data_IF_909260012401
#
_entry.id   IF_909260012401
#
_cell.length_a   1.000
_cell.length_b   1.000
_cell.length_c   1.000
_cell.angle_alpha   90.00
_cell.angle_beta   90.00
_cell.angle_gamma   90.00
#
_symmetry.space_group_name_H-M   'P 1'
#
loop_
_entity.id
_entity.type
_entity.pdbx_description
1 polymer ?
#
# COMPACT_ATOMS: atom_id res chain seq x y z
N UNK A 1 -21.19 -17.12 50.13
CA UNK A 1 -20.59 -16.17 49.16
C UNK A 1 -22.49 -15.76 48.86
N UNK A 2 -22.17 -14.21 48.99
CA UNK A 2 -23.32 -13.86 48.36
C UNK A 2 -24.05 -14.17 46.88
N UNK A 3 -25.10 -14.53 46.85
CA UNK A 3 -25.47 -14.55 45.18
C UNK A 3 -25.50 -13.51 44.77
N UNK A 4 -25.50 -11.95 45.17
CA UNK A 4 -25.37 -11.23 44.48
C UNK A 4 -24.26 -10.79 44.21
N UNK A 5 -23.11 -10.92 44.99
CA UNK A 5 -21.78 -11.06 44.47
C UNK A 5 -21.23 -11.51 43.45
N UNK A 6 -21.70 -12.96 42.91
CA UNK A 6 -21.80 -13.54 42.22
C UNK A 6 -22.17 -13.43 41.09
N UNK A 7 -23.55 -12.90 40.65
CA UNK A 7 -23.98 -12.19 39.67
C UNK A 7 -23.49 -11.07 39.01
N UNK A 8 -22.65 -10.17 39.98
CA UNK A 8 -22.08 -8.81 39.74
C UNK A 8 -20.49 -9.48 38.89
N UNK A 9 -20.16 -10.48 39.24
CA UNK A 9 -18.55 -11.08 38.73
C UNK A 9 -19.17 -11.36 37.66
N UNK A 10 -20.26 -12.23 37.09
CA UNK A 10 -20.68 -12.64 35.99
C UNK A 10 -20.94 -11.99 35.33
N UNK A 11 -21.60 -10.76 35.48
CA UNK A 11 -22.01 -9.49 34.72
C UNK A 11 -20.66 -8.73 34.08
N UNK A 12 -19.57 -8.69 35.06
CA UNK A 12 -18.60 -7.94 34.54
C UNK A 12 -17.94 -8.91 33.58
N UNK A 13 -17.94 -9.97 33.95
CA UNK A 13 -16.65 -11.04 32.83
C UNK A 13 -17.77 -11.17 31.55
N UNK A 14 -19.08 -11.11 31.26
CA UNK A 14 -20.24 -10.91 30.39
C UNK A 14 -19.74 -9.85 29.27
N UNK A 15 -19.65 -8.68 30.09
CA UNK A 15 -19.76 -6.98 29.69
C UNK A 15 -18.42 -7.15 28.69
N UNK A 16 -17.05 -7.52 29.63
CA UNK A 16 -15.34 -7.79 29.00
C UNK A 16 -15.20 -8.62 27.68
N UNK A 17 -15.85 -9.48 27.78
CA UNK A 17 -15.72 -10.61 26.72
C UNK A 17 -16.71 -10.26 25.51
N UNK A 18 -17.47 -9.82 25.71
CA UNK A 18 -18.44 -9.45 24.36
C UNK A 18 -17.83 -8.24 23.23
N UNK A 19 -17.54 -7.27 24.04
CA UNK A 19 -16.90 -5.76 23.33
C UNK A 19 -15.30 -6.74 22.91
N UNK A 20 -14.86 -7.44 23.47
CA UNK A 20 -13.34 -7.35 23.30
C UNK A 20 -13.42 -8.88 22.55
N UNK A 21 -14.37 -9.70 22.13
CA UNK A 21 -14.53 -10.96 21.35
C UNK A 21 -14.75 -10.24 20.16
N UNK A 22 -15.93 -9.68 19.96
CA UNK A 22 -16.07 -8.64 18.88
C UNK A 22 -14.98 -8.13 17.82
N UNK A 23 -14.40 -6.76 18.71
CA UNK A 23 -13.05 -6.20 17.97
C UNK A 23 -12.12 -7.25 17.59
N UNK A 24 -12.04 -8.60 17.84
CA UNK A 24 -10.72 -9.35 17.73
C UNK A 24 -11.51 -10.10 16.63
N UNK A 25 -12.43 -10.19 15.78
CA UNK A 25 -13.20 -10.79 14.75
C UNK A 25 -13.51 -9.94 13.85
N UNK A 26 -13.26 -8.98 13.64
CA UNK A 26 -13.89 -7.78 12.78
C UNK A 26 -12.16 -7.29 11.82
N UNK A 27 -10.96 -7.87 12.75
CA UNK A 27 -10.50 -7.27 12.36
C UNK A 27 -9.62 -8.45 10.41
N UNK A 28 -10.43 -9.76 10.80
CA UNK A 28 -10.06 -10.82 9.72
C UNK A 28 -10.90 -10.05 8.29
N UNK A 29 -11.96 -8.92 8.60
CA UNK A 29 -12.97 -8.32 7.63
C UNK A 29 -11.95 -7.80 6.61
N UNK A 30 -10.80 -8.50 6.10
CA UNK A 30 -9.88 -6.77 5.60
C UNK A 30 -10.30 -7.11 3.60
N UNK A 31 -10.06 -6.34 3.06
CA UNK A 31 -9.88 -6.10 1.88
C UNK A 31 -9.03 -7.36 1.08
N UNK A 32 -8.24 -7.57 1.19
CA UNK A 32 -7.50 -8.48 0.50
C UNK A 32 -8.11 -10.22 0.87
N UNK A 33 -9.30 -10.25 1.72
CA UNK A 33 -9.86 -11.80 1.92
C UNK A 33 -11.19 -11.53 1.21
N UNK A 34 -11.49 -10.66 1.20
CA UNK A 34 -12.78 -10.65 0.79
C UNK A 34 -12.93 -10.64 -0.77
N UNK A 35 -13.84 -11.86 -1.59
CA UNK A 35 -13.81 -11.66 -2.46
C UNK A 35 -14.56 -10.87 -3.10
N UNK A 36 -14.86 -10.27 -4.67
CA UNK A 36 -15.86 -9.29 -5.17
C UNK A 36 -16.13 -8.18 -4.37
N UNK A 37 -15.56 -7.74 -3.75
CA UNK A 37 -15.33 -5.87 -3.79
C UNK A 37 -15.05 -5.76 -4.80
N UNK A 38 -16.09 -3.97 -5.03
CA UNK A 38 -15.90 -3.05 -6.46
C UNK A 38 -14.71 -2.54 -5.96
N UNK A 39 -13.96 -2.19 -6.90
CA UNK A 39 -12.56 -1.89 -6.88
C UNK A 39 -12.49 -1.02 -7.73
N UNK A 40 -12.48 0.81 -8.13
CA UNK A 40 -12.31 1.31 -9.37
C UNK A 40 -11.21 2.24 -9.41
N UNK A 41 -10.37 2.27 -10.25
CA UNK A 41 -8.92 3.49 -10.30
C UNK A 41 -10.13 4.57 -10.80
N UNK A 42 -10.01 5.75 -10.10
CA UNK A 42 -10.42 7.31 -10.68
C UNK A 42 -9.60 8.21 -11.61
N UNK A 43 -7.91 7.79 -11.17
CA UNK A 43 -7.53 8.30 -11.71
C UNK A 43 -6.34 7.79 -13.22
N UNK A 44 -6.00 8.97 -13.90
CA UNK A 44 -5.54 8.79 -15.08
C UNK A 44 -3.75 8.11 -14.53
N UNK A 45 -3.20 7.89 -15.88
CA UNK A 45 -1.77 7.73 -16.01
C UNK A 45 -0.86 9.22 -15.13
N UNK A 46 0.26 9.22 -14.85
CA UNK A 46 0.99 10.42 -14.26
C UNK A 46 0.43 11.04 -12.86
N UNK A 47 -0.44 10.53 -12.13
CA UNK A 47 -1.52 10.87 -10.97
C UNK A 47 -0.63 10.61 -9.76
N UNK A 48 -0.06 11.36 -9.10
CA UNK A 48 0.17 11.04 -8.24
C UNK A 48 -0.04 12.04 -6.80
N UNK A 49 -0.55 11.35 -5.93
CA UNK A 49 -1.09 9.83 -5.28
C UNK A 49 -2.52 9.60 -6.60
N UNK A 50 -2.89 7.90 -7.06
CA UNK A 50 -3.48 7.75 -7.49
C UNK A 50 -4.47 7.69 -6.46
N UNK A 51 -5.89 7.46 -6.83
CA UNK A 51 -7.10 7.32 -6.26
C UNK A 51 -7.90 6.29 -6.79
N UNK A 52 -8.29 5.29 -5.54
CA UNK A 52 -9.09 4.21 -5.80
C UNK A 52 -10.44 4.30 -5.06
N UNK A 53 -11.96 3.96 -5.52
CA UNK A 53 -12.88 3.95 -5.35
C UNK A 53 -13.18 2.32 -5.04
N UNK A 54 -13.29 2.13 -3.67
CA UNK A 54 -13.71 0.69 -3.13
C UNK A 54 -15.21 0.82 -2.76
N UNK A 55 -15.88 0.60 -3.23
CA UNK A 55 -17.41 -0.19 -2.83
C UNK A 55 -17.81 -0.97 -1.61
N UNK A 56 -17.96 -0.85 -0.72
CA UNK A 56 -18.45 -2.25 0.28
C UNK A 56 -20.24 -2.58 -0.01
N UNK A 57 -19.80 -3.32 -0.73
CA UNK A 57 -21.79 -4.04 -1.42
C UNK A 57 -21.58 -5.26 0.02
N UNK A 58 -21.19 -5.52 0.95
CA UNK A 58 -21.47 -6.09 1.77
C UNK A 58 -22.49 -5.68 3.01
N UNK A 59 -23.24 -6.66 3.76
CA UNK A 59 -23.78 -5.97 4.88
C UNK A 59 -23.12 -5.63 6.58
N UNK A 60 -21.84 -6.00 5.93
CA UNK A 60 -20.67 -5.81 6.88
C UNK A 60 -19.57 -5.05 7.20
N UNK A 61 -18.96 -3.99 7.65
CA UNK A 61 -17.92 -3.49 7.55
C UNK A 61 -16.36 -4.17 7.06
N UNK A 62 -16.08 -3.60 6.16
CA UNK A 62 -14.91 -3.95 5.28
C UNK A 62 -13.49 -2.81 6.09
N UNK A 63 -12.27 -3.58 6.21
CA UNK A 63 -11.23 -2.83 7.10
C UNK A 63 -10.07 -2.66 5.59
N UNK A 64 -9.81 -1.78 5.41
CA UNK A 64 -8.98 -1.34 3.58
C UNK A 64 -7.92 -0.78 4.81
N UNK A 65 -6.54 -1.70 4.38
CA UNK A 65 -5.20 -2.05 5.29
C UNK A 65 -4.39 -1.15 3.99
N UNK A 66 -3.40 -0.25 4.67
CA UNK A 66 -2.90 0.14 3.80
C UNK A 66 -1.57 -0.75 3.60
N UNK A 67 -1.11 -0.80 2.65
CA UNK A 67 0.30 -1.95 1.87
C UNK A 67 -0.96 -3.28 1.09
N UNK A 68 -2.82 -3.03 1.27
CA UNK A 68 -2.84 -4.10 0.35
C UNK A 68 -2.24 -4.02 -1.36
N UNK A 69 -2.34 -4.56 -1.95
CA UNK A 69 -1.29 -4.53 -3.11
C UNK A 69 -2.90 -5.24 -3.50
N UNK A 70 -3.24 -3.91 -5.04
CA UNK A 70 -4.77 -3.69 -5.88
C UNK A 70 -4.33 -4.17 -7.78
N UNK A 71 -4.57 -5.38 -7.90
CA UNK A 71 -3.89 -6.55 -9.34
C UNK A 71 -4.77 -5.60 -10.19
N UNK A 72 -4.30 -5.34 -11.51
CA UNK A 72 -5.26 -5.29 -12.55
C UNK A 72 -4.70 -6.24 -14.16
N UNK A 73 -5.54 -6.52 -14.94
CA UNK A 73 -5.09 -7.43 -16.00
C UNK A 73 -4.45 -6.29 -17.04
N UNK A 74 -5.40 -4.68 -16.83
CA UNK A 74 -5.77 -4.00 -17.87
C UNK A 74 -4.61 -3.01 -18.01
N UNK A 75 -4.89 -1.97 -16.38
CA UNK A 75 -4.29 -1.01 -16.12
C UNK A 75 -3.21 -1.50 -15.31
N UNK A 76 -2.35 -0.57 -14.44
CA UNK A 76 -1.25 -0.91 -13.76
C UNK A 76 -1.37 -1.54 -12.22
N UNK A 77 -0.70 -1.99 -11.26
CA UNK A 77 -1.24 -2.54 -10.17
C UNK A 77 -0.64 -1.43 -9.17
N UNK A 78 -1.58 -0.80 -8.18
CA UNK A 78 -1.64 -0.14 -7.40
C UNK A 78 -0.83 -0.93 -5.85
N UNK A 79 -0.75 -0.25 -4.92
CA UNK A 79 -1.10 -0.22 -3.61
C UNK A 79 -1.14 0.55 -2.73
N UNK A 80 -2.24 0.16 -1.93
CA UNK A 80 -3.51 1.06 -0.64
C UNK A 80 -2.47 1.72 0.47
N UNK A 81 -2.27 3.10 0.38
CA UNK A 81 -1.31 4.11 0.89
C UNK A 81 -2.08 4.74 2.25
N UNK A 82 -3.26 4.22 2.78
CA UNK A 82 -4.07 4.80 3.61
C UNK A 82 -5.16 3.62 4.33
N UNK A 83 -5.36 2.91 6.17
CA UNK A 83 -5.95 2.58 6.03
C UNK A 83 -7.68 3.14 6.14
N UNK A 84 -8.56 2.84 6.24
CA UNK A 84 -10.04 2.55 6.14
C UNK A 84 -10.85 1.57 6.71
N UNK A 85 -11.71 2.30 7.12
CA UNK A 85 -13.07 1.54 7.36
C UNK A 85 -14.53 2.11 6.46
N UNK A 86 -14.56 0.82 5.79
CA UNK A 86 -15.85 0.62 5.20
C UNK A 86 -16.99 0.64 6.00
N UNK A 87 -17.97 1.36 6.21
CA UNK A 87 -19.38 0.92 6.45
C UNK A 87 -20.53 0.53 5.18
N UNK A 88 -21.27 -1.18 5.63
CA UNK A 88 -21.65 -1.49 4.80
C UNK A 88 -22.62 -0.89 3.79
N UNK A 89 -22.60 -0.93 2.42
CA UNK A 89 -22.94 -0.06 1.44
C UNK A 89 -22.79 0.95 0.96
N UNK A 90 -21.71 1.68 1.47
CA UNK A 90 -20.68 2.96 1.32
C UNK A 90 -19.72 2.52 0.40
N UNK A 91 -18.95 3.35 -0.02
CA UNK A 91 -17.85 3.97 -0.24
C UNK A 91 -17.11 4.71 -0.30
N UNK A 92 -15.88 4.85 0.01
CA UNK A 92 -14.74 5.61 0.16
C UNK A 92 -13.31 5.73 -1.15
N UNK A 93 -13.04 6.71 -1.28
CA UNK A 93 -11.91 6.95 -2.10
C UNK A 93 -10.46 7.35 -1.46
N UNK A 94 -10.05 5.90 -1.58
CA UNK A 94 -8.45 5.59 -0.93
C UNK A 94 -7.29 6.20 -2.10
N UNK A 95 -6.48 6.56 -1.25
CA UNK A 95 -4.96 7.20 -1.74
C UNK A 95 -4.07 5.57 -2.05
N UNK A 96 -3.55 5.54 -3.24
CA UNK A 96 -2.53 4.75 -3.79
C UNK A 96 -1.26 5.08 -4.59
N UNK A 97 -0.30 4.39 -4.32
CA UNK A 97 0.39 4.36 -5.27
C UNK A 97 0.74 3.29 -6.39
N UNK A 98 1.54 3.65 -7.42
CA UNK A 98 1.88 2.65 -8.61
C UNK A 98 3.06 1.95 -7.94
N UNK A 99 2.60 0.92 -8.59
CA UNK A 99 4.28 -0.06 -8.67
C UNK A 99 4.74 -0.94 -9.47
N UNK A 100 4.04 -0.44 -10.69
CA UNK A 100 4.59 -0.64 -12.21
C UNK A 100 4.85 0.75 -12.52
N UNK A 101 5.93 0.98 -12.71
CA UNK A 101 6.39 2.42 -13.14
C UNK A 101 6.10 2.10 -15.04
N UNK A 102 6.07 0.95 -15.77
CA UNK A 102 6.08 0.71 -16.91
C UNK A 102 4.14 0.47 -17.52
N UNK A 103 3.41 -0.15 -16.69
CA UNK A 103 2.44 0.09 -16.91
C UNK A 103 1.70 1.52 -16.66
N UNK A 104 0.62 1.81 -17.66
CA UNK A 104 0.04 3.09 -17.67
C UNK A 104 -1.51 2.46 -16.59
N UNK A 105 -1.73 3.85 -15.86
CA UNK A 105 -3.20 3.64 -14.85
C UNK A 105 -4.30 3.57 -16.37
N UNK A 106 -5.29 3.06 -16.20
CA UNK A 106 -6.63 2.91 -17.03
C UNK A 106 -7.41 3.80 -15.88
N UNK A 107 -8.27 4.78 -16.24
CA UNK A 107 -9.45 5.41 -15.38
C UNK A 107 -10.43 4.37 -15.79
N UNK A 108 -11.05 4.03 -14.71
CA UNK A 108 -12.65 3.45 -14.82
C UNK A 108 -12.26 1.69 -14.65
N UNK A 109 -10.94 1.33 -14.67
CA UNK A 109 -10.64 -0.28 -14.51
C UNK A 109 -10.99 -0.61 -13.27
N UNK A 110 -11.22 -1.66 -13.45
CA UNK A 110 -11.64 -2.91 -12.03
C UNK A 110 -10.15 -3.20 -11.75
N UNK A 111 -9.86 -3.17 -9.79
CA UNK A 111 -8.92 -3.58 -9.29
C UNK A 111 -9.32 -5.01 -8.62
N UNK A 112 -8.34 -6.07 -8.26
CA UNK A 112 -8.49 -7.17 -7.37
C UNK A 112 -7.72 -6.85 -6.24
N UNK A 113 -7.89 -6.63 -4.87
CA UNK A 113 -7.17 -7.34 -3.77
C UNK A 113 -6.23 -8.40 -3.86
N UNK A 114 -4.90 -8.20 -4.10
CA UNK A 114 -4.33 -9.43 -3.96
C UNK A 114 -2.81 -9.28 -2.93
N UNK A 115 -2.90 -9.50 -2.06
CA UNK A 115 -1.99 -9.92 -0.98
C UNK A 115 -1.45 -8.60 -0.17
N UNK A 116 -0.47 -8.44 0.10
CA UNK A 116 0.07 -7.28 1.07
C UNK A 116 1.70 -6.71 0.58
N UNK A 117 1.73 -5.37 0.20
CA UNK A 117 3.04 -4.79 -0.30
C UNK A 117 3.88 -5.44 1.31
N UNK A 118 5.38 -5.72 0.59
CA UNK A 118 6.51 -5.83 1.75
C UNK A 118 6.54 -4.93 2.89
N UNK A 119 7.33 -5.09 3.92
CA UNK A 119 7.17 -3.83 4.83
C UNK A 119 7.79 -3.12 4.32
N UNK A 120 8.63 -3.26 3.42
CA UNK A 120 9.71 -2.04 3.16
C UNK A 120 8.74 -0.74 2.05
N UNK A 121 8.51 -1.43 1.20
CA UNK A 121 6.98 -0.18 0.88
C UNK A 121 6.07 -0.23 1.78
N UNK A 122 5.33 -0.72 2.90
CA UNK A 122 4.71 -0.40 3.65
C UNK A 122 5.23 0.58 4.87
N UNK A 123 6.45 0.88 5.28
CA UNK A 123 7.29 1.62 5.71
C UNK A 123 7.73 3.24 4.88
N UNK A 124 7.71 2.81 3.72
CA UNK A 124 8.10 4.09 3.13
C UNK A 124 6.72 4.86 2.98
N UNK A 125 5.52 4.20 2.84
CA UNK A 125 4.05 4.80 2.76
C UNK A 125 3.69 5.18 4.04
N UNK A 126 3.81 4.57 4.88
CA UNK A 126 3.62 4.75 6.61
C UNK A 126 4.13 6.58 6.56
N UNK A 127 5.98 6.82 6.11
CA UNK A 127 6.22 7.66 6.37
C UNK A 127 5.83 9.20 5.73
N UNK A 128 4.63 8.68 4.81
CA UNK A 128 4.48 9.77 3.74
C UNK A 128 3.61 10.68 4.39
N UNK A 129 4.10 12.12 4.26
CA UNK A 129 3.69 13.54 4.84
C UNK A 129 2.96 13.77 3.29
N UNK A 130 1.36 13.88 3.58
CA UNK A 130 0.07 13.64 3.19
C UNK A 130 -0.40 15.58 2.83
N UNK A 131 0.55 16.48 3.88
CA UNK A 131 -0.16 17.70 3.55
C UNK A 131 1.22 18.48 2.22
N UNK A 132 2.78 17.60 2.22
CA UNK A 132 3.19 17.70 1.27
C UNK A 132 3.29 17.11 -0.06
N UNK A 133 3.34 17.55 -1.13
CA UNK A 133 3.06 16.98 -2.78
C UNK A 133 4.64 16.68 -3.31
N UNK A 134 5.24 17.35 -2.64
CA UNK A 134 6.70 16.94 -2.95
C UNK A 134 7.38 15.23 -2.64
N UNK A 135 6.84 15.19 -0.82
CA UNK A 135 7.27 14.01 -0.05
C UNK A 135 6.34 12.73 -0.60
N UNK A 136 4.73 13.62 -0.94
CA UNK A 136 4.16 12.21 -1.98
C UNK A 136 4.58 11.92 -3.09
N UNK A 137 5.22 12.65 -3.32
CA UNK A 137 5.77 12.46 -5.12
C UNK A 137 7.06 11.82 -5.06
N UNK A 138 7.80 11.97 -3.73
CA UNK A 138 9.01 11.27 -3.24
C UNK A 138 8.33 9.70 -3.27
N UNK A 139 7.63 9.43 -2.00
CA UNK A 139 7.13 8.58 -1.87
C UNK A 139 6.57 7.56 -3.10
N UNK A 140 6.30 7.91 -4.04
CA UNK A 140 5.68 7.45 -5.19
C UNK A 140 7.34 6.61 -6.14
N UNK A 141 8.04 7.66 -5.94
CA UNK A 141 9.30 7.09 -6.54
C UNK A 141 10.04 6.28 -5.68
N UNK A 142 9.96 6.27 -4.56
CA UNK A 142 10.80 5.50 -3.46
C UNK A 142 10.00 4.17 -3.75
N UNK A 143 9.14 3.90 -4.31
CA UNK A 143 8.27 2.79 -4.60
C UNK A 143 8.88 2.15 -5.53
N UNK A 144 8.80 2.56 -6.35
CA UNK A 144 9.29 2.39 -7.82
C UNK A 144 10.61 2.11 -7.80
N UNK A 145 11.79 2.54 -7.22
CA UNK A 145 12.91 2.26 -7.09
C UNK A 145 13.29 0.88 -6.24
N UNK A 146 12.09 0.68 -5.13
CA UNK A 146 12.20 -0.26 -4.44
C UNK A 146 11.52 -1.78 -5.27
N UNK A 147 10.68 -1.93 -6.26
CA UNK A 147 9.99 -2.53 -6.98
C UNK A 147 11.29 -2.59 -7.97
N UNK A 148 11.32 -1.75 -8.71
CA UNK A 148 12.20 -2.54 -10.29
C UNK A 148 13.70 -1.72 -10.15
N UNK A 149 14.02 -1.29 -8.97
CA UNK A 149 15.77 -0.41 -9.01
C UNK A 149 15.49 0.88 -9.86
N UNK A 150 16.87 0.64 -10.64
CA UNK A 150 16.83 2.07 -11.24
C UNK A 150 16.53 1.29 -13.16
N UNK A 151 15.87 -0.23 -13.52
CA UNK A 151 16.34 -0.86 -14.24
C UNK A 151 14.73 -0.96 -14.85
N UNK A 152 14.11 -0.05 -15.20
CA UNK A 152 12.48 0.45 -15.70
C UNK A 152 13.16 1.03 -16.73
N UNK A 153 12.08 1.30 -18.09
CA UNK A 153 11.99 2.27 -19.05
C UNK A 153 11.43 3.69 -18.32
N UNK A 154 11.49 4.43 -18.13
CA UNK A 154 11.58 6.03 -17.95
C UNK A 154 10.79 6.61 -19.32
N UNK A 155 10.94 5.99 -20.44
CA UNK A 155 9.69 6.34 -21.33
C UNK A 155 8.80 5.44 -21.63
N UNK A 156 7.92 5.08 -20.81
CA UNK A 156 6.93 4.20 -21.19
C UNK A 156 6.02 4.02 -19.80
N UNK A 157 4.75 3.57 -20.31
CA UNK A 157 3.68 3.32 -18.85
C UNK A 157 3.68 4.60 -18.41
N UNK A 158 3.80 4.22 -16.88
CA UNK A 158 3.27 5.44 -16.18
C UNK A 158 4.50 6.39 -15.53
N UNK A 159 5.82 6.17 -16.04
CA UNK A 159 6.65 7.06 -16.01
C UNK A 159 7.10 7.81 -16.87
N UNK A 160 6.39 7.90 -18.18
CA UNK A 160 6.61 8.66 -19.11
C UNK A 160 5.03 9.48 -18.68
N UNK A 161 3.91 9.26 -18.55
CA UNK A 161 2.67 9.80 -18.05
C UNK A 161 3.32 10.71 -16.80
N UNK A 162 3.71 10.05 -15.86
CA UNK A 162 4.20 11.25 -14.91
C UNK A 162 5.16 12.58 -15.42
N UNK A 163 6.17 12.13 -16.06
CA UNK A 163 7.47 13.16 -16.67
C UNK A 163 6.50 14.41 -17.51
N UNK A 164 5.39 13.92 -18.22
CA UNK A 164 4.46 14.56 -18.82
C UNK A 164 3.54 15.53 -18.03
N UNK A 165 2.90 14.62 -17.08
CA UNK A 165 1.93 15.27 -16.15
C UNK A 165 2.41 16.07 -15.26
N UNK A 166 3.74 15.84 -14.81
CA UNK A 166 4.54 17.27 -13.70
C UNK A 166 5.32 18.26 -14.19
N UNK A 167 5.09 18.19 -16.23
CA UNK A 167 6.19 19.18 -16.28
C UNK A 167 7.91 19.11 -16.43
N UNK A 168 8.06 17.59 -15.75
CA UNK A 168 9.65 18.02 -15.51
C UNK A 168 10.46 16.37 -16.95
N UNK A 169 11.29 16.75 -16.91
CA UNK A 169 12.50 16.20 -17.93
C UNK A 169 13.03 14.98 -17.54
N UNK A 170 13.22 13.86 -18.24
CA UNK A 170 14.02 12.76 -17.65
C UNK A 170 15.00 12.63 -16.87
N UNK A 171 15.63 13.61 -17.23
CA UNK A 171 16.90 14.22 -16.52
C UNK A 171 16.78 14.14 -15.25
N UNK A 172 15.53 15.04 -14.70
CA UNK A 172 15.42 15.20 -13.73
C UNK A 172 14.46 13.92 -13.08
N UNK A 173 14.31 13.38 -13.48
CA UNK A 173 13.36 12.04 -13.05
C UNK A 173 14.33 11.26 -12.59
N UNK A 174 15.59 11.13 -13.34
CA UNK A 174 16.99 10.17 -13.50
C UNK A 174 17.74 10.61 -12.11
N UNK A 175 17.61 12.05 -11.62
CA UNK A 175 18.06 12.50 -10.95
C UNK A 175 17.88 12.20 -9.60
N UNK A 176 16.37 12.70 -9.46
CA UNK A 176 15.44 12.14 -8.34
C UNK A 176 15.78 10.62 -7.68
N UNK A 177 15.91 10.07 -8.46
CA UNK A 177 15.94 8.32 -8.37
C UNK A 177 17.19 8.16 -8.16
N UNK A 178 18.05 8.67 -8.79
CA UNK A 178 19.74 8.17 -8.11
C UNK A 178 20.44 8.81 -6.41
N UNK A 179 19.33 10.13 -6.45
CA UNK A 179 20.01 10.69 -4.91
C UNK A 179 18.95 9.98 -4.47
N UNK A 180 17.19 9.41 -4.63
CA UNK A 180 17.10 8.82 -3.18
C UNK A 180 17.64 6.86 -3.36
N UNK A 181 18.23 6.58 -4.08
CA UNK A 181 19.12 5.47 -4.28
C UNK A 181 20.19 5.53 -3.46
N UNK A 182 20.84 6.54 -3.41
CA UNK A 182 22.09 6.95 -2.53
C UNK A 182 21.68 7.11 -1.11
N UNK A 183 20.41 7.92 -0.87
CA UNK A 183 20.28 8.02 0.69
C UNK A 183 19.37 6.67 1.40
N UNK A 184 18.91 6.18 0.26
CA UNK A 184 18.74 4.44 0.96
C UNK A 184 19.53 4.34 1.38
N UNK A 185 21.02 3.80 0.79
CA UNK A 185 21.63 3.12 0.80
C UNK A 185 22.95 3.56 1.87
N UNK A 186 22.46 4.84 2.12
CA UNK A 186 23.25 5.57 3.64
C UNK A 186 22.56 5.71 4.60
N UNK A 187 21.20 5.33 4.55
CA UNK A 187 20.07 5.52 5.75
C UNK A 187 19.64 4.34 6.00
N UNK A 188 19.51 2.78 5.11
CA UNK A 188 19.14 1.62 5.29
C UNK A 188 20.14 0.74 6.05
N UNK A 189 21.82 1.43 6.04
CA UNK A 189 22.73 1.03 7.24
C UNK A 189 22.61 1.48 8.11
N UNK A 190 21.90 2.50 8.78
CA UNK A 190 22.09 3.26 10.00
C UNK A 190 20.66 2.82 10.86
N UNK A 191 19.57 2.84 10.21
CA UNK A 191 18.21 3.02 10.19
C UNK A 191 17.45 1.18 10.74
N UNK A 192 18.13 0.44 10.11
CA UNK A 192 18.16 -1.06 10.50
C UNK A 192 19.49 -1.42 11.48
N UNK A 193 19.57 -2.40 12.31
CA UNK A 193 21.23 -2.55 12.86
C UNK A 193 21.57 -3.42 12.47
N UNK A 194 22.15 -2.95 11.34
CA UNK A 194 23.04 -4.17 10.48
C UNK A 194 24.53 -4.46 10.71
N UNK A 195 24.66 -4.77 12.05
CA UNK A 195 25.99 -5.06 11.75
C UNK A 195 25.92 -6.41 12.08
N UNK A 196 24.71 -7.82 11.94
CA UNK A 196 25.00 -9.02 12.05
C UNK A 196 23.75 -9.26 11.30
N UNK A 197 23.24 -8.36 10.34
CA UNK A 197 22.19 -9.32 9.27
C UNK A 197 22.92 -8.82 7.83
N UNK A 198 23.53 -9.89 6.93
CA UNK A 198 24.62 -9.74 6.59
C UNK A 198 24.48 -9.21 5.33
N UNK A 199 24.82 -8.65 4.22
CA UNK A 199 24.70 -8.21 2.40
C UNK A 199 24.16 -9.58 1.93
N UNK A 200 23.78 -10.68 2.56
CA UNK A 200 23.01 -11.98 1.85
C UNK A 200 21.76 -11.59 2.04
N UNK A 201 21.08 -11.19 3.24
CA UNK A 201 19.73 -10.93 3.35
C UNK A 201 18.98 -9.62 2.46
N UNK A 202 19.89 -8.63 2.06
CA UNK A 202 19.35 -7.93 0.97
C UNK A 202 19.82 -8.13 -0.46
N UNK A 203 20.53 -8.88 -0.59
CA UNK A 203 20.38 -9.85 -2.04
C UNK A 203 19.43 -10.46 -1.88
N UNK A 204 19.32 -11.08 -1.13
CA UNK A 204 18.42 -12.38 -1.03
C UNK A 204 16.81 -11.90 -1.14
N UNK A 205 16.27 -10.33 -0.74
CA UNK A 205 15.67 -10.21 -0.34
C UNK A 205 15.18 -9.45 -2.32
N UNK A 206 16.23 -8.68 -2.58
CA UNK A 206 16.26 -8.01 -3.80
C UNK A 206 16.45 -9.33 -5.10
N UNK A 207 16.70 -10.58 -5.07
CA UNK A 207 16.67 -11.41 -5.01
C UNK A 207 15.26 -12.18 -5.30
N UNK A 208 14.58 -12.24 -4.06
CA UNK A 208 13.37 -12.77 -3.81
C UNK A 208 12.54 -11.79 -4.70
N UNK A 209 12.45 -10.73 -4.57
CA UNK A 209 11.55 -9.65 -5.21
C UNK A 209 11.66 -9.53 -6.33
N UNK A 210 12.88 -9.81 -7.19
CA UNK A 210 13.20 -10.41 -9.01
C UNK A 210 12.26 -11.23 -9.25
N UNK A 211 12.49 -12.61 -8.34
CA UNK A 211 11.52 -13.87 -8.69
C UNK A 211 10.33 -13.89 -8.14
N UNK A 212 9.58 -12.88 -7.70
CA UNK A 212 8.00 -12.63 -7.29
C UNK A 212 7.61 -11.96 -8.71
N UNK A 213 8.35 -11.18 -9.39
CA UNK A 213 7.92 -10.42 -10.83
C UNK A 213 8.13 -11.07 -11.80
N UNK A 214 8.89 -11.81 -11.83
CA UNK A 214 9.39 -12.88 -12.97
C UNK A 214 8.48 -14.29 -13.18
N UNK A 215 7.43 -14.18 -12.86
CA UNK A 215 6.31 -15.16 -12.69
C UNK A 215 5.31 -14.54 -13.23
#
# INVERSE_FOLDING_TARGET
MNVRIFLVILFIILFALIPGGLNYSLNELTLEKMKNVDIVQLTPAGTVPHQVRIYNNKYFPIYVKKGTILESNQSQDLVIAKDDILVPHTYADVPAFCIEPETCAIKGEHLKADGYAPEAISYVISSTNWTNQENITDTQLKIWLLVRGTNYDPYSGESLAFVSKNNISYDTLQEKIYKMEAEFSKNMSSSFNIQNISKNLLQEIINRFKQFFQK
#
